data_IF_759140392264
#
_entry.id   IF_759140392264
#
_cell.length_a   1.000
_cell.length_b   1.000
_cell.length_c   1.000
_cell.angle_alpha   90.00
_cell.angle_beta   90.00
_cell.angle_gamma   90.00
#
_symmetry.space_group_name_H-M   'P 1'
#
loop_
_entity.id
_entity.type
_entity.pdbx_description
1 polymer ?
#
# COMPACT_ATOMS: atom_id res chain seq x y z
N UNK A 1 26.08 12.02 -15.18
CA UNK A 1 25.02 12.74 -15.10
C UNK A 1 23.84 11.16 -15.08
N UNK A 2 23.18 10.31 -13.92
CA UNK A 2 22.24 9.18 -14.11
C UNK A 2 21.02 9.78 -14.88
N UNK A 3 21.14 8.90 -15.80
CA UNK A 3 19.54 9.36 -16.75
C UNK A 3 18.21 9.41 -15.71
N UNK A 4 17.66 10.58 -15.35
CA UNK A 4 16.25 10.43 -14.30
C UNK A 4 15.01 9.49 -14.49
N UNK A 5 14.90 9.14 -15.63
CA UNK A 5 14.41 8.11 -15.49
C UNK A 5 14.34 6.32 -15.49
N UNK A 6 15.10 6.38 -14.86
CA UNK A 6 15.34 4.99 -14.50
C UNK A 6 14.44 4.41 -13.05
N UNK A 7 13.40 3.42 -13.45
CA UNK A 7 12.76 3.14 -12.42
C UNK A 7 13.63 2.10 -12.07
N UNK A 8 14.20 2.14 -10.41
CA UNK A 8 15.08 1.43 -9.85
C UNK A 8 13.60 0.61 -8.68
N UNK A 9 13.55 -0.73 -8.99
CA UNK A 9 13.00 -1.03 -7.63
C UNK A 9 13.69 -2.33 -6.70
N UNK A 10 13.30 -2.46 -5.46
CA UNK A 10 14.38 -3.18 -4.34
C UNK A 10 13.70 -4.14 -3.45
N UNK A 11 13.28 -5.64 -3.34
CA UNK A 11 12.65 -6.18 -2.46
C UNK A 11 12.94 -5.87 -1.28
N UNK A 12 11.69 -6.10 -0.39
CA UNK A 12 11.90 -6.35 0.77
C UNK A 12 10.97 -7.30 1.60
N UNK A 13 11.96 -8.00 2.40
CA UNK A 13 11.29 -9.54 2.37
C UNK A 13 10.88 -9.81 3.44
N UNK A 14 11.10 -8.81 4.76
CA UNK A 14 11.01 -9.05 6.14
C UNK A 14 10.24 -7.89 6.93
N UNK A 15 9.32 -7.68 7.36
CA UNK A 15 9.31 -6.44 8.30
C UNK A 15 10.49 -5.82 8.72
N UNK A 16 11.16 -6.41 9.70
CA UNK A 16 12.56 -5.51 9.82
C UNK A 16 13.30 -5.25 9.16
N UNK A 17 13.36 -5.49 7.73
CA UNK A 17 13.90 -5.08 6.64
C UNK A 17 13.06 -3.56 6.26
N UNK A 18 12.22 -3.89 5.56
CA UNK A 18 10.82 -3.17 5.64
C UNK A 18 10.57 -1.22 6.55
N UNK A 19 10.39 -1.88 7.42
CA UNK A 19 10.53 -0.73 8.80
C UNK A 19 11.97 -0.10 8.97
N UNK A 20 12.95 -0.74 9.08
CA UNK A 20 13.82 -0.07 9.30
C UNK A 20 14.35 1.02 7.82
N UNK A 21 14.10 0.72 6.41
CA UNK A 21 14.24 1.45 5.23
C UNK A 21 13.14 2.74 5.18
N UNK A 22 11.40 2.18 5.64
CA UNK A 22 10.81 3.31 5.95
C UNK A 22 11.24 4.26 6.83
N UNK A 23 11.08 4.06 8.25
CA UNK A 23 11.84 4.95 8.82
C UNK A 23 13.48 5.45 8.60
N UNK A 24 13.86 5.08 8.10
CA UNK A 24 15.58 5.85 7.19
C UNK A 24 14.76 6.69 6.20
N UNK A 25 14.30 6.58 5.50
CA UNK A 25 13.17 7.64 4.62
C UNK A 25 12.18 9.02 5.16
N UNK A 26 12.01 8.28 6.18
CA UNK A 26 11.12 9.63 6.69
C UNK A 26 12.42 10.49 6.97
N UNK A 27 13.30 9.96 8.28
CA UNK A 27 14.34 10.73 8.55
C UNK A 27 15.22 11.34 7.57
N UNK A 28 15.05 11.07 6.61
CA UNK A 28 16.07 11.90 5.28
C UNK A 28 15.01 12.74 4.52
N UNK A 29 13.53 12.42 4.62
CA UNK A 29 12.87 13.33 3.83
C UNK A 29 13.34 14.44 4.11
N UNK A 30 12.55 15.77 2.76
CA UNK A 30 13.34 17.22 2.91
C UNK A 30 12.19 18.21 2.61
N UNK A 31 10.80 17.58 1.80
CA UNK A 31 9.81 17.88 1.06
C UNK A 31 8.60 17.60 1.79
N UNK A 32 8.20 16.24 1.53
CA UNK A 32 7.21 15.61 1.75
C UNK A 32 6.94 13.94 2.18
N UNK A 33 6.04 14.01 3.19
CA UNK A 33 5.56 12.38 3.46
C UNK A 33 4.50 12.54 3.46
N UNK A 34 4.25 11.43 2.69
CA UNK A 34 2.85 10.66 2.26
C UNK A 34 2.64 9.37 2.88
N UNK A 35 2.25 8.80 4.14
CA UNK A 35 2.10 7.90 4.82
C UNK A 35 0.43 7.36 4.75
N UNK A 36 0.09 6.09 4.40
CA UNK A 36 -1.00 5.00 4.28
C UNK A 36 -1.03 3.85 4.81
N UNK A 37 -1.96 3.46 5.95
CA UNK A 37 -2.42 2.16 6.22
C UNK A 37 -3.71 1.52 6.45
N UNK A 38 -3.96 0.24 6.30
CA UNK A 38 -4.71 -0.21 6.83
C UNK A 38 -5.27 -0.66 8.26
N UNK A 39 -4.05 -1.21 8.67
CA UNK A 39 -4.25 -1.19 10.78
C UNK A 39 -2.56 -0.64 10.68
N UNK A 40 -3.27 -0.22 11.90
CA UNK A 40 -1.99 0.82 12.60
C UNK A 40 -2.54 0.77 14.14
N UNK A 41 -1.32 0.05 15.06
CA UNK A 41 -1.69 -0.18 16.01
C UNK A 41 -0.86 0.69 17.23
N UNK A 42 -1.16 1.14 18.53
CA UNK A 42 -0.25 1.64 19.51
C UNK A 42 0.52 0.61 19.90
N UNK A 43 1.81 0.97 19.60
CA UNK A 43 2.92 -0.55 19.71
C UNK A 43 3.96 0.06 19.60
N UNK A 44 5.08 -0.19 20.53
CA UNK A 44 6.66 0.43 20.10
C UNK A 44 6.99 1.05 18.92
N UNK A 45 6.29 -0.10 18.10
CA UNK A 45 6.74 0.32 16.15
C UNK A 45 6.27 1.12 16.20
N UNK A 46 4.45 1.14 16.13
CA UNK A 46 3.94 2.45 15.84
C UNK A 46 4.29 3.89 16.16
N UNK A 47 4.28 3.48 17.89
CA UNK A 47 4.86 5.26 18.31
C UNK A 47 6.67 5.40 17.53
N UNK A 48 7.27 4.41 17.36
CA UNK A 48 8.72 4.87 16.47
C UNK A 48 8.57 5.55 14.76
N UNK A 49 7.07 5.11 14.57
CA UNK A 49 6.64 5.75 13.41
C UNK A 49 6.43 7.15 13.21
N UNK A 50 4.79 7.40 14.47
CA UNK A 50 4.82 8.56 14.82
C UNK A 50 5.62 9.37 14.97
N UNK A 51 6.44 8.96 15.71
CA UNK A 51 7.74 10.19 16.34
C UNK A 51 8.62 10.44 15.19
N UNK A 52 8.61 9.71 14.45
CA UNK A 52 9.71 9.88 13.11
C UNK A 52 8.56 10.83 12.40
N UNK A 53 7.68 10.96 12.14
CA UNK A 53 6.59 11.63 11.40
C UNK A 53 6.45 13.06 12.02
N UNK A 54 6.60 13.38 13.29
CA UNK A 54 6.91 14.05 14.05
C UNK A 54 7.79 15.16 14.12
N UNK A 55 9.37 14.02 13.75
CA UNK A 55 10.32 14.79 13.83
C UNK A 55 9.99 15.57 12.03
N UNK A 56 10.03 14.93 11.41
CA UNK A 56 10.23 15.15 9.95
C UNK A 56 9.00 16.52 10.24
N UNK A 57 7.72 16.97 10.38
CA UNK A 57 7.02 17.88 10.22
C UNK A 57 7.47 18.62 11.12
N UNK A 58 8.70 18.98 12.14
CA UNK A 58 9.34 20.06 12.97
C UNK A 58 10.31 20.55 12.27
N UNK A 59 10.88 19.65 11.14
CA UNK A 59 12.13 19.98 10.24
C UNK A 59 11.67 20.92 9.21
N UNK A 60 10.08 21.14 9.05
CA UNK A 60 9.32 21.68 7.84
C UNK A 60 9.16 21.28 6.87
N UNK A 61 9.10 19.38 7.27
CA UNK A 61 8.79 18.80 5.75
C UNK A 61 7.04 18.35 6.22
N UNK A 62 6.19 18.83 5.05
CA UNK A 62 5.06 18.30 4.84
C UNK A 62 4.76 16.81 5.05
N UNK A 63 3.79 16.51 5.82
CA UNK A 63 3.44 15.45 6.56
C UNK A 63 2.07 14.76 6.21
N UNK A 64 1.91 14.22 5.94
CA UNK A 64 0.47 13.78 5.55
C UNK A 64 -0.01 12.40 5.98
N UNK A 65 -1.06 11.92 6.61
CA UNK A 65 -1.20 10.34 7.44
C UNK A 65 -2.94 10.14 6.87
N UNK A 66 -2.39 9.03 6.43
CA UNK A 66 -4.06 8.23 6.32
C UNK A 66 -4.63 7.21 7.01
N UNK A 67 -5.49 6.62 7.93
CA UNK A 67 -5.14 5.77 8.08
C UNK A 67 -6.49 5.20 8.41
N UNK A 68 -6.57 4.21 7.84
CA UNK A 68 -8.84 3.02 8.12
C UNK A 68 -8.75 3.05 8.95
N UNK A 69 -10.04 3.83 9.46
CA UNK A 69 -10.86 3.60 10.78
C UNK A 69 -10.99 2.06 11.15
N UNK A 70 -11.40 1.37 10.57
CA UNK A 70 -11.98 -0.26 10.74
C UNK A 70 -10.68 -1.29 10.82
N UNK A 71 -9.46 -1.49 10.00
CA UNK A 71 -7.95 -1.43 10.09
C UNK A 71 -7.92 -1.06 11.14
N UNK A 72 -7.64 0.22 11.89
CA UNK A 72 -6.80 0.63 12.96
C UNK A 72 -8.04 1.06 13.95
N UNK A 73 -9.40 0.02 14.35
CA UNK A 73 -10.39 0.27 15.21
C UNK A 73 -9.73 0.79 16.74
N UNK A 74 -8.79 0.14 16.96
CA UNK A 74 -8.06 0.27 18.92
C UNK A 74 -7.31 1.10 18.95
N UNK A 75 -6.84 1.92 17.37
CA UNK A 75 -5.89 3.53 17.51
C UNK A 75 -6.97 4.76 18.23
N UNK A 76 -6.58 4.96 19.50
CA UNK A 76 -7.34 6.63 19.63
C UNK A 76 -7.47 7.28 18.64
N UNK A 77 -7.75 8.42 18.77
CA UNK A 77 -7.73 9.76 17.96
C UNK A 77 -6.48 10.66 18.37
N UNK A 78 -6.59 11.01 19.62
CA UNK A 78 -5.56 11.11 20.63
C UNK A 78 -3.91 11.04 19.77
N UNK A 79 -4.09 9.59 19.22
CA UNK A 79 -2.47 9.55 18.69
C UNK A 79 -1.57 9.84 18.39
N UNK A 80 -2.48 10.37 17.82
CA UNK A 80 -1.93 11.50 16.28
C UNK A 80 -2.06 13.17 16.50
N UNK A 81 -2.44 13.39 18.26
CA UNK A 81 -2.54 14.54 18.60
C UNK A 81 -1.12 15.52 18.45
N UNK A 82 0.47 14.97 18.44
CA UNK A 82 1.17 15.45 18.75
C UNK A 82 1.87 15.75 17.30
N UNK A 83 1.03 14.68 16.72
CA UNK A 83 1.35 15.40 15.07
C UNK A 83 0.65 16.27 14.52
N UNK A 84 -0.55 16.69 14.93
CA UNK A 84 -0.90 17.81 14.21
C UNK A 84 -0.71 18.56 15.02
N UNK A 85 0.19 18.84 16.61
CA UNK A 85 0.37 19.72 17.33
C UNK A 85 2.06 20.40 16.29
N UNK A 86 2.82 19.49 15.61
CA UNK A 86 3.64 20.24 15.29
C UNK A 86 3.32 20.10 13.53
N UNK A 87 2.09 20.56 12.92
CA UNK A 87 2.07 21.07 11.70
C UNK A 87 1.64 19.62 10.83
N UNK A 88 1.40 18.31 11.34
CA UNK A 88 1.33 17.41 10.37
C UNK A 88 -0.58 17.36 9.74
N UNK A 89 -0.80 16.75 8.84
CA UNK A 89 -2.03 16.27 8.98
C UNK A 89 -2.52 14.67 9.23
N UNK A 90 -3.35 14.43 9.78
CA UNK A 90 -4.32 13.19 9.96
C UNK A 90 -5.16 13.24 9.28
N UNK A 91 -5.89 12.12 8.60
CA UNK A 91 -6.99 11.70 8.35
C UNK A 91 -7.58 10.69 8.53
N UNK A 92 -9.22 10.21 9.27
CA UNK A 92 -9.26 8.57 8.88
C UNK A 92 -9.97 8.62 8.15
N UNK A 93 -9.57 7.48 6.83
CA UNK A 93 -10.36 6.72 5.65
C UNK A 93 -11.72 5.98 6.59
N UNK A 94 -12.92 5.94 5.84
CA UNK A 94 -14.09 6.25 5.76
C UNK A 94 -14.42 5.56 7.20
N UNK A 95 -14.52 6.36 8.19
CA UNK A 95 -15.12 6.57 9.99
C UNK A 95 -16.51 5.86 9.71
N UNK A 96 -16.10 4.80 11.03
CA UNK A 96 -16.78 3.83 11.02
C UNK A 96 -18.82 4.48 11.69
N UNK A 97 -19.01 5.74 11.73
CA UNK A 97 -20.07 6.67 11.14
C UNK A 97 -20.72 6.62 10.07
N UNK A 98 -20.68 5.58 9.17
CA UNK A 98 -21.07 5.57 7.88
C UNK A 98 -22.01 4.07 7.41
N UNK A 99 -22.86 3.94 6.95
CA UNK A 99 -23.36 2.72 5.75
C UNK A 99 -23.18 2.12 5.36
N UNK A 100 -21.41 1.98 5.00
CA UNK A 100 -20.75 1.39 3.85
C UNK A 100 -19.28 0.79 4.45
N UNK A 101 -19.68 -0.30 5.33
CA UNK A 101 -18.11 -1.02 6.06
C UNK A 101 -17.29 -1.78 4.90
N UNK A 102 -18.09 -2.35 3.66
CA UNK A 102 -17.45 -2.21 2.34
C UNK A 102 -16.19 -2.04 1.91
N UNK A 103 -16.09 -0.55 2.07
CA UNK A 103 -15.47 0.11 1.21
C UNK A 103 -14.50 0.20 2.59
N UNK A 104 -13.20 -0.26 2.13
CA UNK A 104 -11.55 -0.17 3.49
C UNK A 104 -10.73 0.21 2.68
N UNK A 105 -9.78 0.96 2.87
CA UNK A 105 -8.84 1.74 2.17
C UNK A 105 -7.15 0.34 2.87
N UNK A 106 -7.00 -1.26 2.01
CA UNK A 106 -6.24 -1.72 1.95
C UNK A 106 -4.75 -1.45 1.65
N UNK A 107 -4.69 -0.18 1.32
CA UNK A 107 -3.28 0.50 0.79
C UNK A 107 -2.26 0.31 2.20
N UNK A 108 -1.11 0.11 1.95
CA UNK A 108 0.44 0.39 2.43
C UNK A 108 1.03 1.06 2.03
N UNK A 109 0.95 2.49 1.85
CA UNK A 109 2.28 3.32 0.99
C UNK A 109 2.90 4.22 1.56
N UNK A 110 4.22 4.66 1.60
CA UNK A 110 4.93 5.74 2.48
C UNK A 110 5.41 5.61 1.04
N UNK A 111 5.10 7.27 0.76
CA UNK A 111 6.11 8.05 -0.21
C UNK A 111 6.67 9.09 1.05
N UNK A 112 8.20 9.36 0.13
CA UNK A 112 9.42 10.68 0.51
C UNK A 112 9.15 11.53 -0.67
N UNK A 113 8.99 12.94 -0.53
CA UNK A 113 9.76 13.65 -1.44
C UNK A 113 9.13 13.48 -3.45
N UNK A 114 8.11 12.61 -2.79
CA UNK A 114 7.75 12.11 -4.46
C UNK A 114 8.59 11.67 -4.90
N UNK A 115 9.34 11.15 -4.74
CA UNK A 115 10.69 10.36 -5.20
C UNK A 115 10.87 8.94 -4.85
N UNK A 116 10.57 8.30 -3.40
CA UNK A 116 11.12 7.22 -2.94
C UNK A 116 9.64 7.05 -2.40
N UNK A 117 9.17 5.59 -3.15
CA UNK A 117 7.65 5.14 -2.84
C UNK A 117 8.15 3.54 -2.09
N UNK A 118 7.37 3.18 -0.51
CA UNK A 118 7.02 1.80 -0.36
C UNK A 118 6.01 1.20 -0.73
N UNK A 119 5.84 0.57 -1.47
CA UNK A 119 4.65 -0.42 -1.38
C UNK A 119 4.67 -1.55 -0.65
N UNK A 120 3.57 -2.44 -0.39
CA UNK A 120 3.59 -3.87 0.26
C UNK A 120 2.05 -4.05 1.38
N UNK A 121 2.45 -5.66 1.96
CA UNK A 121 1.62 -5.93 2.68
C UNK A 121 2.06 -5.44 4.07
N UNK A 122 2.94 -4.95 4.43
CA UNK A 122 3.15 -4.61 5.64
C UNK A 122 2.00 -3.29 6.62
N UNK A 123 1.96 -4.05 7.37
CA UNK A 123 0.90 -2.95 8.42
C UNK A 123 1.92 -2.70 9.35
N UNK A 124 1.66 -1.50 10.06
CA UNK A 124 2.09 -0.90 11.30
C UNK A 124 1.68 -1.45 12.44
N UNK A 125 2.06 -2.93 12.50
CA UNK A 125 2.31 -3.69 14.03
C UNK A 125 2.92 -4.26 14.25
N UNK A 126 2.58 -5.07 15.83
CA UNK A 126 3.22 -6.13 16.21
C UNK A 126 4.25 -7.17 15.05
N UNK A 127 2.93 -7.67 14.75
CA UNK A 127 2.33 -8.85 13.89
C UNK A 127 3.53 -9.28 12.66
N UNK A 128 3.87 -8.08 12.61
CA UNK A 128 5.07 -7.71 11.25
C UNK A 128 6.09 -7.95 11.50
N UNK A 129 6.84 -7.59 12.89
CA UNK A 129 7.89 -7.39 13.42
C UNK A 129 8.66 -8.38 13.33
N UNK A 130 10.14 -8.52 12.55
CA UNK A 130 10.70 -10.04 12.45
C UNK A 130 11.05 -10.03 11.25
N UNK A 131 11.70 -11.21 10.62
CA UNK A 131 12.01 -12.19 9.67
C UNK A 131 11.23 -12.42 8.53
N UNK A 132 9.93 -12.79 9.32
CA UNK A 132 8.95 -13.49 8.51
C UNK A 132 9.03 -14.99 8.30
N UNK A 133 10.06 -15.47 9.18
CA UNK A 133 10.55 -17.15 9.19
C UNK A 133 10.61 -17.27 10.96
N UNK A 134 11.64 -16.39 11.82
CA UNK A 134 11.39 -17.17 12.90
C UNK A 134 10.51 -16.29 13.95
N UNK A 135 10.44 -15.29 13.43
CA UNK A 135 9.34 -13.75 14.05
C UNK A 135 8.60 -13.28 13.13
N UNK A 136 7.56 -12.88 13.86
CA UNK A 136 6.43 -12.21 12.73
C UNK A 136 5.85 -12.75 11.68
N UNK A 137 4.63 -11.95 10.64
CA UNK A 137 4.35 -12.78 9.57
C UNK A 137 5.48 -12.17 8.33
N UNK A 138 5.17 -13.26 7.59
CA UNK A 138 5.86 -13.13 6.33
C UNK A 138 4.99 -11.95 4.76
N UNK A 139 5.54 -11.45 4.52
CA UNK A 139 5.15 -10.63 3.19
C UNK A 139 6.29 -10.04 2.76
N UNK A 140 5.95 -9.10 1.69
CA UNK A 140 6.31 -8.86 0.40
C UNK A 140 6.54 -7.18 0.47
N UNK A 141 6.97 -6.52 0.29
CA UNK A 141 7.73 -5.18 -0.28
C UNK A 141 8.28 -4.63 -1.11
N UNK A 142 7.79 -3.52 -1.66
CA UNK A 142 8.85 -2.71 -2.46
C UNK A 142 9.64 -1.65 -1.90
N UNK A 143 10.77 -1.24 -2.29
CA UNK A 143 10.68 0.00 -2.71
C UNK A 143 11.09 0.28 -4.08
N UNK A 144 10.32 1.56 -4.01
CA UNK A 144 10.32 1.95 -5.49
C UNK A 144 10.94 3.55 -5.87
N UNK A 145 11.95 3.89 -6.91
CA UNK A 145 12.14 4.74 -6.68
C UNK A 145 11.98 5.62 -8.19
N UNK A 146 12.23 7.12 -8.46
CA UNK A 146 11.56 7.53 -10.08
C UNK A 146 10.07 7.77 -10.48
N UNK A 147 9.65 8.03 -11.38
CA UNK A 147 8.38 8.22 -12.04
C UNK A 147 7.09 8.07 -11.08
N UNK A 148 7.30 6.37 -11.05
CA UNK A 148 6.25 5.96 -10.50
C UNK A 148 6.00 6.16 -9.08
N UNK A 149 6.87 6.69 -8.14
CA UNK A 149 6.84 7.84 -6.89
C UNK A 149 5.73 8.65 -6.92
N UNK A 150 5.44 9.48 -8.30
CA UNK A 150 5.40 10.53 -8.30
C UNK A 150 3.38 9.90 -8.56
N UNK A 151 3.27 9.01 -9.62
CA UNK A 151 1.83 8.26 -9.32
C UNK A 151 1.47 7.97 -8.54
N UNK A 152 2.56 7.23 -7.22
CA UNK A 152 1.38 6.67 -6.09
C UNK A 152 1.51 7.87 -5.22
N UNK A 153 2.06 9.25 -5.64
CA UNK A 153 1.87 10.45 -4.85
C UNK A 153 0.60 11.22 -5.27
N UNK A 154 0.62 11.03 -6.19
CA UNK A 154 -0.97 11.20 -7.15
C UNK A 154 -2.47 10.83 -7.02
N UNK A 155 -2.05 8.93 -6.95
CA UNK A 155 -2.66 8.47 -6.32
C UNK A 155 -2.96 8.76 -4.70
N UNK A 156 -2.68 8.85 -4.01
CA UNK A 156 -2.51 9.09 -2.45
C UNK A 156 -3.18 10.49 -1.90
N UNK A 157 -3.07 11.46 -2.57
CA UNK A 157 -3.52 12.56 -2.91
C UNK A 157 -5.23 13.00 -2.99
N UNK A 158 -5.56 11.37 -4.05
CA UNK A 158 -6.72 11.07 -4.33
C UNK A 158 -7.67 10.73 -3.46
N UNK A 159 -6.95 9.86 -2.48
CA UNK A 159 -7.64 8.99 -1.47
C UNK A 159 -7.77 10.05 -0.22
N UNK A 160 -6.65 10.84 0.15
CA UNK A 160 -6.01 12.02 1.28
C UNK A 160 -7.46 12.90 1.11
N UNK A 161 -7.77 13.38 -0.06
CA UNK A 161 -8.84 14.29 -0.63
C UNK A 161 -10.53 13.78 -0.29
N UNK A 162 -10.57 12.21 -0.22
CA UNK A 162 -11.88 11.63 0.06
C UNK A 162 -12.15 10.75 1.11
N UNK A 163 -11.09 11.03 2.25
CA UNK A 163 -10.85 10.47 3.46
C UNK A 163 -12.14 10.10 3.86
N UNK A 164 -12.73 11.25 4.63
CA UNK A 164 -14.20 11.72 5.21
C UNK A 164 -15.54 11.24 4.43
N UNK A 165 -15.43 10.70 3.58
CA UNK A 165 -16.47 9.92 2.56
C UNK A 165 -17.98 11.32 2.88
N UNK A 166 -17.41 12.33 3.11
CA UNK A 166 -18.61 13.55 3.71
C UNK A 166 -19.22 13.55 2.04
N UNK A 167 -20.96 13.43 2.28
CA UNK A 167 -21.86 13.60 1.28
C UNK A 167 -21.84 14.52 0.29
N UNK A 168 -22.07 14.24 -1.05
CA UNK A 168 -22.52 15.01 -2.22
C UNK A 168 -21.55 14.73 -3.85
N UNK A 169 -20.23 14.07 -3.11
CA UNK A 169 -19.27 14.03 -4.15
C UNK A 169 -19.46 13.01 -5.30
N UNK A 170 -20.20 11.62 -5.04
CA UNK A 170 -20.59 10.32 -5.66
C UNK A 170 -21.42 10.91 -7.12
N UNK A 171 -22.34 11.75 -7.36
CA UNK A 171 -23.05 12.11 -8.22
C UNK A 171 -22.25 12.37 -9.32
N UNK A 172 -20.93 13.11 -9.36
CA UNK A 172 -20.17 13.04 -10.33
C UNK A 172 -19.26 12.03 -10.52
N UNK A 173 -19.29 10.82 -10.84
CA UNK A 173 -18.05 9.84 -11.09
C UNK A 173 -17.85 10.67 -12.26
N UNK A 174 -17.57 11.51 -13.09
CA UNK A 174 -16.54 11.74 -14.12
C UNK A 174 -15.75 11.53 -13.73
N UNK A 175 -15.51 10.40 -15.34
CA UNK A 175 -14.15 9.97 -15.83
C UNK A 175 -13.05 10.60 -15.68
N UNK A 176 -12.41 11.04 -14.32
CA UNK A 176 -11.12 11.86 -14.92
C UNK A 176 -10.33 10.38 -16.20
N UNK A 177 -10.45 10.51 -17.03
CA UNK A 177 -9.10 9.89 -17.83
C UNK A 177 -7.63 9.93 -16.96
N UNK A 178 -7.55 8.89 -16.19
CA UNK A 178 -6.36 8.74 -15.14
C UNK A 178 -4.97 9.45 -16.55
N UNK A 179 -4.48 10.08 -16.46
CA UNK A 179 -3.65 10.49 -16.97
C UNK A 179 -2.32 9.38 -16.62
N UNK A 180 -2.59 8.09 -18.01
CA UNK A 180 -1.92 7.07 -17.71
C UNK A 180 -0.58 7.87 -18.69
N UNK A 181 0.32 9.14 -18.20
CA UNK A 181 1.84 8.76 -17.91
C UNK A 181 2.18 7.60 -18.70
N UNK A 182 1.96 7.09 -19.64
CA UNK A 182 2.90 6.34 -20.41
C UNK A 182 4.24 6.45 -20.36
N UNK A 183 5.07 6.10 -19.31
CA UNK A 183 6.28 5.96 -19.43
C UNK A 183 6.33 5.06 -20.31
N UNK A 184 6.66 5.32 -21.40
CA UNK A 184 7.27 4.58 -22.53
C UNK A 184 8.21 3.36 -22.27
N UNK A 185 8.84 3.66 -20.85
CA UNK A 185 10.35 2.25 -20.66
C UNK A 185 9.96 2.24 -19.03
N UNK A 186 9.62 1.18 -18.75
CA UNK A 186 10.24 0.55 -17.30
C UNK A 186 9.20 0.31 -16.42
N UNK A 187 7.82 0.21 -16.29
CA UNK A 187 6.90 -0.12 -15.24
C UNK A 187 5.60 0.20 -15.58
N UNK A 188 4.28 -0.34 -15.00
CA UNK A 188 3.35 -0.09 -14.63
C UNK A 188 2.59 -0.06 -13.49
N UNK A 189 1.66 0.86 -12.96
CA UNK A 189 1.29 0.77 -11.49
C UNK A 189 -0.28 0.04 -11.70
N UNK A 190 -0.75 -1.43 -11.19
CA UNK A 190 -2.18 -1.54 -11.65
C UNK A 190 -3.28 -1.19 -10.63
N UNK A 191 -3.60 0.12 -10.54
CA UNK A 191 -4.47 0.85 -9.56
C UNK A 191 -5.46 0.45 -9.24
N UNK A 192 -6.26 -0.12 -7.98
CA UNK A 192 -7.71 -0.23 -8.22
C UNK A 192 -8.18 0.68 -6.74
N UNK A 193 -9.40 0.44 -7.19
CA UNK A 193 -10.23 1.71 -5.99
C UNK A 193 -11.52 1.97 -6.34
N UNK A 194 -12.63 2.44 -5.61
CA UNK A 194 -13.63 2.96 -5.97
C UNK A 194 -13.74 3.80 -7.19
N UNK A 195 -14.51 3.88 -8.26
CA UNK A 195 -15.06 4.56 -9.38
C UNK A 195 -13.79 4.18 -10.41
N UNK A 196 -12.84 3.49 -10.14
CA UNK A 196 -11.99 2.91 -11.05
C UNK A 196 -12.45 1.65 -12.31
N UNK A 197 -13.40 1.17 -12.16
CA UNK A 197 -14.20 0.60 -13.18
C UNK A 197 -13.65 -1.00 -13.03
N UNK A 198 -13.50 -1.85 -13.68
CA UNK A 198 -12.57 -3.41 -13.90
C UNK A 198 -11.51 -3.75 -13.84
N UNK A 199 -10.85 -4.21 -12.23
CA UNK A 199 -9.74 -4.20 -11.57
C UNK A 199 -8.56 -4.72 -12.86
N UNK A 200 -7.93 -3.58 -12.92
CA UNK A 200 -6.59 -3.97 -14.00
C UNK A 200 -5.90 -4.94 -13.73
N UNK A 201 -5.44 -5.25 -11.87
CA UNK A 201 -4.79 -5.93 -11.60
C UNK A 201 -5.37 -7.59 -12.22
N UNK A 202 -6.75 -7.73 -12.09
CA UNK A 202 -7.10 -8.86 -12.26
C UNK A 202 -7.31 -9.30 -13.74
N UNK A 203 -7.02 -8.07 -14.91
CA UNK A 203 -7.12 -7.97 -16.05
C UNK A 203 -5.47 -8.81 -16.52
N UNK A 204 -4.51 -7.65 -16.45
CA UNK A 204 -2.64 -8.03 -16.02
C UNK A 204 -2.54 -9.56 -15.15
N UNK A 205 -3.10 -10.32 -14.50
CA UNK A 205 -3.22 -11.67 -13.93
C UNK A 205 -3.48 -12.46 -14.67
N UNK A 206 -4.95 -11.89 -15.88
CA UNK A 206 -5.28 -13.25 -16.46
C UNK A 206 -4.78 -13.41 -17.70
N UNK A 207 -4.03 -12.02 -18.64
CA UNK A 207 -3.13 -12.32 -19.66
C UNK A 207 -1.95 -12.35 -19.50
N UNK A 208 -1.38 -12.47 -18.18
CA UNK A 208 -0.19 -13.62 -17.68
C UNK A 208 -0.08 -15.06 -17.39
N UNK A 209 -1.79 -15.76 -17.06
CA UNK A 209 -1.51 -16.66 -16.69
C UNK A 209 -1.80 -17.59 -18.33
N UNK A 210 -2.32 -16.64 -19.23
CA UNK A 210 -2.36 -17.34 -20.57
C UNK A 210 -1.19 -17.63 -21.25
N UNK A 211 -0.01 -17.50 -21.03
CA UNK A 211 0.97 -17.37 -21.38
C UNK A 211 1.78 -17.86 -20.32
N UNK A 212 1.92 -17.58 -18.93
CA UNK A 212 3.08 -18.28 -18.32
C UNK A 212 2.98 -19.94 -18.68
N UNK A 213 5.04 -20.19 -18.54
CA UNK A 213 5.52 -21.81 -18.35
C UNK A 213 5.23 -21.83 -16.61
N UNK A 214 5.47 -20.94 -15.38
CA UNK A 214 5.00 -20.94 -14.29
C UNK A 214 4.85 -19.77 -13.41
N UNK A 215 3.40 -20.72 -12.85
CA UNK A 215 3.16 -19.29 -11.95
C UNK A 215 3.65 -19.43 -10.43
N UNK A 216 3.87 -18.47 -9.55
CA UNK A 216 4.36 -18.79 -8.08
C UNK A 216 2.97 -17.39 -7.41
N UNK A 217 2.61 -18.03 -6.79
CA UNK A 217 1.84 -17.34 -6.17
C UNK A 217 1.32 -17.46 -4.26
N UNK A 218 2.11 -16.38 -3.85
CA UNK A 218 2.10 -15.64 -2.31
C UNK A 218 0.89 -15.37 -1.96
N UNK A 219 -0.11 -15.93 -1.56
CA UNK A 219 -1.24 -15.59 -0.71
C UNK A 219 -1.53 -15.44 0.82
N UNK A 220 -2.01 -14.45 1.43
CA UNK A 220 -2.67 -14.72 2.73
C UNK A 220 -4.12 -15.22 2.85
N UNK A 221 -4.48 -14.56 2.03
CA UNK A 221 -5.94 -15.68 1.82
C UNK A 221 -5.96 -16.29 0.13
N UNK A 222 -6.11 -17.59 -0.29
CA UNK A 222 -5.97 -17.82 -0.86
C UNK A 222 -7.89 -18.69 -1.50
N UNK A 223 -8.77 -17.62 -1.87
CA UNK A 223 -9.78 -18.09 -2.01
C UNK A 223 -10.15 -17.65 -3.72
N UNK A 224 -9.38 -18.61 -4.54
CA UNK A 224 -9.73 -18.00 -6.06
C UNK A 224 -11.08 -17.89 -6.82
N UNK A 225 -11.40 -16.95 -7.43
CA UNK A 225 -12.81 -17.33 -8.09
C UNK A 225 -12.33 -18.41 -9.31
N UNK A 226 -13.38 -18.63 -9.44
CA UNK A 226 -13.21 -20.02 -10.57
C UNK A 226 -12.82 -19.57 -12.05
N UNK A 227 -12.51 -18.66 -12.67
CA UNK A 227 -11.77 -18.22 -13.54
C UNK A 227 -10.34 -18.35 -13.03
N UNK A 228 -10.01 -17.82 -11.98
CA UNK A 228 -8.36 -17.79 -11.58
C UNK A 228 -8.28 -19.38 -11.02
N UNK A 229 -8.99 -19.48 -10.65
CA UNK A 229 -8.39 -21.56 -10.92
C UNK A 229 -8.74 -21.96 -12.08
N UNK A 230 -10.15 -22.03 -12.88
CA UNK A 230 -9.69 -22.57 -14.46
C UNK A 230 -8.07 -21.59 -15.02
N UNK A 231 -7.89 -20.47 -14.99
CA UNK A 231 -6.47 -20.25 -15.59
C UNK A 231 -5.15 -21.21 -14.93
N UNK A 232 -4.94 -20.87 -13.96
CA UNK A 232 -3.96 -21.89 -12.97
C UNK A 232 -4.17 -23.31 -13.47
N UNK A 233 -4.88 -23.85 -13.58
CA UNK A 233 -5.17 -25.38 -13.82
C UNK A 233 -4.79 -25.52 -15.77
N UNK A 234 -5.14 -24.47 -16.09
CA UNK A 234 -4.65 -24.41 -17.44
C UNK A 234 -3.09 -24.25 -17.80
N UNK A 235 -2.55 -23.79 -17.07
CA UNK A 235 -0.81 -23.19 -16.76
C UNK A 235 -0.61 -24.81 -16.46
N UNK A 236 -1.08 -25.96 -15.58
CA UNK A 236 -0.50 -26.85 -15.51
C UNK A 236 -1.20 -28.39 -16.50
N UNK A 237 -1.96 -28.00 -17.18
CA UNK A 237 -2.46 -28.94 -18.14
C UNK A 237 -1.60 -28.81 -19.42
N UNK A 238 -0.99 -27.53 -19.77
CA UNK A 238 -0.06 -27.17 -21.09
C UNK A 238 1.40 -27.67 -20.47
N UNK A 239 1.45 -28.06 -19.14
CA UNK A 239 3.10 -28.34 -18.90
C UNK A 239 3.96 -27.77 -18.19
N UNK A 240 3.19 -26.97 -17.64
CA UNK A 240 3.78 -25.84 -16.81
C UNK A 240 3.99 -25.73 -15.33
N UNK A 241 4.46 -25.56 -14.40
CA UNK A 241 4.53 -25.28 -12.99
C UNK A 241 3.48 -24.18 -12.35
N UNK A 242 2.87 -25.24 -11.40
CA UNK A 242 2.06 -24.04 -10.97
C UNK A 242 2.50 -24.28 -9.00
N UNK A 243 2.97 -23.41 -8.48
CA UNK A 243 3.53 -23.22 -6.88
C UNK A 243 2.30 -22.34 -6.00
N UNK A 244 1.79 -22.61 -5.40
CA UNK A 244 1.20 -21.82 -4.12
C UNK A 244 1.52 -21.92 -2.94
N UNK A 245 2.72 -20.47 -2.34
CA UNK A 245 3.11 -20.57 -1.02
C UNK A 245 1.75 -20.04 0.00
N UNK A 246 0.91 -20.90 0.67
CA UNK A 246 -0.26 -20.45 1.83
C UNK A 246 0.36 -20.02 2.91
N UNK A 247 -0.37 -19.56 4.19
CA UNK A 247 -0.20 -19.56 5.37
C UNK A 247 -1.10 -21.07 5.62
N UNK A 248 -0.06 -21.67 6.51
CA UNK A 248 -0.45 -23.37 7.56
C UNK A 248 -1.22 -22.74 8.50
N UNK A 249 -1.31 -21.89 8.75
CA UNK A 249 -2.29 -21.28 10.28
C UNK A 249 -2.92 -19.81 9.38
N UNK A 250 -3.82 -19.44 8.85
CA UNK A 250 -5.18 -18.46 8.71
C UNK A 250 -5.67 -17.76 10.13
N UNK A 251 -5.14 -16.30 10.44
CA UNK A 251 -5.70 -15.54 11.57
C UNK A 251 -7.17 -15.20 10.43
N UNK A 252 -7.83 -15.81 10.00
CA UNK A 252 -9.32 -15.81 9.92
C UNK A 252 -9.76 -16.71 9.69
N UNK A 253 -10.87 -17.17 10.45
CA UNK A 253 -11.35 -18.82 10.79
C UNK A 253 -11.83 -19.23 9.81
#
# INVERSE_FOLDING_TARGET
MSSPDVIAFRWLRSGDDTFAAMLSAIDAARASIEFESYIYTASPLGERFRDALIRASRRGVRVQVLIDSFGSITLSDNFWGPLRKAGGEMRWFNPLTLRRFNIRNHRKLLICDEKLAFIGGFNIAPEWQGDGVTRGWRDLGLQINGPLAQELSSSFDDMFARAEFRHKRFIRLRKRPAKHQRSDLAGELLLSGPGRGRSPLKLALRMDLVRARTAQIIAAYFLPPLRLRRALIQVARRGGRVQLILPGKSDVP
#
